data_IF_077370422050
#
_entry.id   IF_077370422050
#
_cell.length_a   1.000
_cell.length_b   1.000
_cell.length_c   1.000
_cell.angle_alpha   90.00
_cell.angle_beta   90.00
_cell.angle_gamma   90.00
#
_symmetry.space_group_name_H-M   'P 1'
#
loop_
_entity.id
_entity.type
_entity.pdbx_description
1 polymer ?
#
# COMPACT_ATOMS: atom_id res chain seq x y z
N UNK A 1 25.51 -10.49 4.88
CA UNK A 1 24.90 -9.33 3.59
C UNK A 1 23.75 -9.56 3.52
N UNK A 2 23.06 -8.55 4.18
CA UNK A 2 21.57 -8.23 4.10
C UNK A 2 21.38 -7.88 3.03
N UNK A 3 20.24 -7.94 2.22
CA UNK A 3 19.60 -7.25 0.92
C UNK A 3 19.10 -5.67 1.27
N UNK A 4 19.79 -4.84 1.40
CA UNK A 4 19.83 -3.24 1.21
C UNK A 4 18.29 -3.30 0.11
N UNK A 5 17.23 -3.22 1.15
CA UNK A 5 15.82 -3.68 0.17
C UNK A 5 15.47 -2.11 -0.20
N UNK A 6 15.28 -1.48 -0.97
CA UNK A 6 15.23 -0.17 -1.83
C UNK A 6 14.45 -0.09 -1.73
N UNK A 7 14.52 1.69 -1.19
CA UNK A 7 12.98 2.30 -0.13
C UNK A 7 12.07 2.18 -1.65
N UNK A 8 12.21 2.25 -2.95
CA UNK A 8 11.16 1.91 -3.92
C UNK A 8 10.67 0.70 -3.54
N UNK A 9 10.86 -0.41 -3.41
CA UNK A 9 10.62 -1.73 -3.56
C UNK A 9 9.35 -1.97 -2.78
N UNK A 10 9.24 -0.96 -1.40
CA UNK A 10 7.70 -0.88 -0.62
C UNK A 10 6.37 -0.26 -1.59
N UNK A 11 6.95 0.52 -2.21
CA UNK A 11 6.22 1.39 -2.59
C UNK A 11 5.73 0.44 -4.17
N UNK A 12 6.74 0.18 -5.18
CA UNK A 12 6.54 -1.18 -5.89
C UNK A 12 5.07 -2.34 -5.24
N UNK A 13 5.77 -2.55 -4.31
CA UNK A 13 4.79 -3.59 -4.05
C UNK A 13 3.84 -3.11 -3.86
N UNK A 14 3.12 -2.20 -2.85
CA UNK A 14 1.97 -1.66 -2.75
C UNK A 14 1.04 -1.22 -3.64
N UNK A 15 1.94 -0.52 -4.15
CA UNK A 15 1.24 -0.81 -6.00
C UNK A 15 0.45 -1.94 -6.61
N UNK A 16 1.61 -2.52 -6.70
CA UNK A 16 1.07 -4.22 -7.28
C UNK A 16 -0.07 -5.17 -6.77
N UNK A 17 0.13 -4.86 -4.77
CA UNK A 17 -0.82 -4.97 -4.39
C UNK A 17 -2.24 -4.82 -4.67
N UNK A 18 -2.10 -3.48 -4.45
CA UNK A 18 -3.18 -2.54 -4.70
C UNK A 18 -3.68 -2.65 -6.70
N UNK A 19 -3.20 -3.03 -7.16
CA UNK A 19 -3.72 -3.17 -8.30
C UNK A 19 -4.56 -4.79 -8.79
N UNK A 20 -3.58 -5.23 -8.14
CA UNK A 20 -4.24 -7.00 -8.40
C UNK A 20 -5.60 -7.49 -7.15
N UNK A 21 -5.64 -7.00 -5.93
CA UNK A 21 -6.23 -7.22 -4.93
C UNK A 21 -6.90 -5.79 -4.39
N UNK A 22 -7.90 -6.22 -3.99
CA UNK A 22 -9.05 -5.51 -3.22
C UNK A 22 -8.64 -5.46 -2.07
N UNK A 23 -8.31 -4.51 -1.11
CA UNK A 23 -7.60 -4.58 0.40
C UNK A 23 -8.30 -3.76 1.33
N UNK A 24 -8.94 -4.25 1.98
CA UNK A 24 -9.36 -3.68 2.98
C UNK A 24 -8.88 -3.78 4.63
N UNK A 25 -8.85 -3.14 5.85
CA UNK A 25 -8.71 -3.88 7.03
C UNK A 25 -8.90 -2.81 7.90
N UNK A 26 -9.22 -3.32 9.42
CA UNK A 26 -9.65 -2.77 10.64
C UNK A 26 -9.04 -1.31 10.99
N UNK A 27 -7.39 -1.60 10.36
CA UNK A 27 -6.49 -0.56 11.34
C UNK A 27 -5.31 -0.51 10.11
N UNK A 28 -4.24 0.50 10.34
CA UNK A 28 -3.16 0.51 9.46
C UNK A 28 -2.39 -1.30 9.74
N UNK A 29 -2.32 -1.50 10.94
CA UNK A 29 -1.52 -2.39 11.45
C UNK A 29 -1.91 -3.81 10.35
N UNK A 30 -3.44 -4.56 10.56
CA UNK A 30 -4.29 -5.11 9.81
C UNK A 30 -3.47 -5.14 8.30
N UNK A 31 -4.05 -3.76 7.80
CA UNK A 31 -3.49 -3.83 6.22
C UNK A 31 -1.95 -3.98 6.38
N UNK A 32 -0.75 -3.40 7.33
CA UNK A 32 0.40 -3.86 6.61
C UNK A 32 0.54 -5.60 7.10
N UNK A 33 0.17 -6.20 7.27
CA UNK A 33 -0.49 -7.61 7.35
C UNK A 33 -0.77 -8.52 6.54
N UNK A 34 -2.07 -7.85 6.17
CA UNK A 34 -2.71 -8.29 4.88
C UNK A 34 -1.65 -8.28 3.26
N UNK A 35 -1.09 -6.81 3.58
CA UNK A 35 -0.30 -6.29 2.30
C UNK A 35 1.24 -7.44 2.37
N UNK A 36 1.38 -7.90 3.51
CA UNK A 36 2.40 -8.04 3.90
C UNK A 36 2.26 -10.18 3.26
N UNK A 37 1.47 -10.40 3.49
CA UNK A 37 1.04 -11.83 3.34
C UNK A 37 0.34 -11.80 2.15
N UNK A 38 -0.27 -10.77 1.15
CA UNK A 38 -0.50 -10.77 -0.12
C UNK A 38 0.89 -10.95 -0.88
N UNK A 39 1.57 -10.12 -0.52
CA UNK A 39 3.23 -9.93 -1.30
C UNK A 39 4.02 -11.48 -1.08
N UNK A 40 3.67 -12.30 -0.20
CA UNK A 40 3.96 -13.56 -0.19
C UNK A 40 5.73 -13.21 0.53
N UNK A 41 6.25 -12.16 1.00
CA UNK A 41 7.28 -12.09 1.74
C UNK A 41 7.19 -10.75 2.62
N UNK A 42 8.50 -11.29 3.48
CA UNK A 42 8.54 -10.10 4.79
C UNK A 42 8.75 -8.71 4.22
N UNK A 43 7.95 -7.64 4.91
CA UNK A 43 8.15 -6.36 4.45
C UNK A 43 8.15 -5.28 6.28
N UNK A 44 9.21 -4.53 5.92
CA UNK A 44 9.26 -3.57 7.35
C UNK A 44 8.37 -2.78 7.47
N UNK A 45 7.89 -2.81 8.83
CA UNK A 45 6.47 -1.65 9.17
C UNK A 45 7.36 -0.41 8.75
N UNK A 46 8.50 0.22 9.40
CA UNK A 46 8.65 1.53 8.97
C UNK A 46 8.86 2.15 7.71
N UNK A 47 8.92 0.98 6.53
CA UNK A 47 9.50 1.50 4.88
C UNK A 47 7.87 1.40 4.69
N UNK A 48 6.90 0.48 5.47
CA UNK A 48 5.59 -0.13 4.87
C UNK A 48 5.17 1.56 4.68
N UNK A 49 4.64 2.04 6.09
CA UNK A 49 4.56 3.98 6.48
C UNK A 49 5.22 4.65 5.41
N UNK A 50 6.66 4.54 5.71
CA UNK A 50 6.82 5.48 4.54
C UNK A 50 6.63 5.22 3.30
N UNK A 51 6.16 4.51 2.57
CA UNK A 51 6.03 4.23 1.11
C UNK A 51 3.97 4.39 1.22
N UNK A 52 3.10 4.10 1.88
CA UNK A 52 2.02 5.08 2.12
C UNK A 52 1.91 6.40 1.83
N UNK A 53 3.26 6.86 2.70
CA UNK A 53 3.36 7.95 2.83
C UNK A 53 3.36 9.33 1.21
N UNK A 54 4.52 8.02 1.11
CA UNK A 54 5.27 8.65 -0.29
C UNK A 54 4.11 8.34 -1.68
N UNK A 55 2.95 7.44 -1.65
CA UNK A 55 2.06 7.18 -2.78
C UNK A 55 1.07 8.40 -1.98
N UNK A 56 1.08 8.72 -1.02
CA UNK A 56 -0.44 9.56 -1.28
C UNK A 56 0.43 11.13 -1.47
N UNK A 57 1.52 11.61 -1.04
CA UNK A 57 2.07 12.40 -1.36
C UNK A 57 2.24 12.43 -2.54
N UNK A 58 2.46 12.10 -3.76
CA UNK A 58 2.30 11.81 -5.30
C UNK A 58 1.29 11.45 -5.48
N UNK A 59 0.11 11.26 -4.68
CA UNK A 59 -1.12 11.68 -5.71
C UNK A 59 -1.59 9.73 -5.90
N UNK A 60 -0.69 9.03 -6.06
CA UNK A 60 -0.67 7.45 -6.67
C UNK A 60 -1.99 6.37 -6.28
N UNK A 61 -2.42 6.48 -4.62
CA UNK A 61 -3.12 6.31 -3.98
C UNK A 61 -3.93 7.53 -3.19
N UNK A 62 -5.13 7.16 -2.85
CA UNK A 62 -6.04 8.01 -2.07
C UNK A 62 -5.65 7.68 -0.37
N UNK A 63 -5.69 8.67 0.16
CA UNK A 63 -5.50 8.55 1.92
C UNK A 63 -6.50 7.37 1.77
N UNK A 64 -6.04 6.31 2.33
CA UNK A 64 -6.40 5.04 2.53
C UNK A 64 -7.70 4.45 4.60
N UNK A 65 -7.14 5.51 5.34
CA UNK A 65 -7.90 5.83 6.51
C UNK A 65 -8.80 6.48 5.90
N UNK A 66 -10.07 6.04 6.42
CA UNK A 66 -11.19 6.53 6.24
C UNK A 66 -11.53 6.56 7.86
N UNK A 67 -12.46 7.20 8.05
CA UNK A 67 -13.14 7.43 9.37
C UNK A 67 -15.05 7.62 8.69
N UNK A 68 -15.57 6.65 9.11
CA UNK A 68 -16.94 6.44 8.65
C UNK A 68 -17.61 7.40 10.09
N UNK A 69 -18.93 7.93 9.25
CA UNK A 69 -19.38 9.11 10.38
C UNK A 69 -20.17 7.85 11.29
N UNK A 70 -19.87 8.33 12.66
CA UNK A 70 -20.18 7.47 14.17
C UNK A 70 -19.69 6.34 14.10
N UNK A 71 -18.49 5.78 13.43
CA UNK A 71 -17.47 4.77 13.62
C UNK A 71 -16.44 4.93 14.73
N UNK A 72 -16.20 4.39 15.76
CA UNK A 72 -14.71 4.55 16.31
C UNK A 72 -13.51 3.84 15.94
N UNK A 73 -14.33 2.74 14.70
CA UNK A 73 -12.99 2.31 13.93
C UNK A 73 -12.74 2.91 12.77
N UNK A 74 -11.51 3.14 12.77
CA UNK A 74 -11.01 3.31 11.31
C UNK A 74 -10.71 2.39 10.03
N UNK A 75 -11.40 2.81 9.04
CA UNK A 75 -11.31 1.58 8.02
C UNK A 75 -10.63 1.76 7.07
N UNK A 76 -9.07 1.22 7.03
CA UNK A 76 -8.53 1.19 5.60
C UNK A 76 -8.57 0.18 4.89
N UNK A 77 -8.32 1.37 3.19
CA UNK A 77 -8.85 0.78 2.31
C UNK A 77 -7.51 1.10 1.22
N UNK A 78 -7.04 0.15 0.41
CA UNK A 78 -5.91 0.51 -0.65
C UNK A 78 -6.61 0.75 -1.93
N UNK A 79 -6.76 1.93 -2.35
CA UNK A 79 -7.01 2.22 -3.66
C UNK A 79 -6.10 2.81 -4.71
N UNK A 80 -5.53 2.60 -5.56
CA UNK A 80 -5.13 3.17 -6.28
C UNK A 80 -6.21 4.57 -7.07
N UNK A 81 -4.81 5.72 -7.54
CA UNK A 81 -5.75 6.30 -8.32
C UNK A 81 -5.67 5.98 -10.03
N UNK A 82 -5.99 6.75 -10.58
CA UNK A 82 -5.83 7.01 -12.24
C UNK A 82 -4.57 6.79 -11.99
N UNK A 83 -3.55 7.48 -11.87
CA UNK A 83 -1.87 7.68 -11.63
C UNK A 83 -1.41 6.38 -11.19
N UNK A 84 -1.83 5.91 -10.36
CA UNK A 84 -1.06 5.01 -9.19
C UNK A 84 -1.40 3.73 -9.88
N UNK A 85 -2.90 3.46 -10.98
CA UNK A 85 -2.53 2.15 -11.67
C UNK A 85 -1.93 2.19 -13.00
N UNK A 86 -1.65 3.41 -13.76
CA UNK A 86 -0.42 3.66 -15.02
C UNK A 86 1.01 3.16 -14.06
N UNK A 87 1.35 3.91 -13.19
CA UNK A 87 2.68 3.54 -12.82
C UNK A 87 2.78 2.14 -12.52
N UNK A 88 1.65 1.70 -11.58
CA UNK A 88 1.60 -0.08 -11.14
C UNK A 88 1.79 -1.35 -12.31
N UNK A 89 1.02 -0.52 -13.78
CA UNK A 89 1.28 -1.40 -15.07
C UNK A 89 2.67 -1.15 -15.57
N UNK A 90 3.04 0.14 -15.58
CA UNK A 90 4.58 0.00 -16.11
C UNK A 90 5.46 -1.01 -15.42
N UNK A 91 5.23 -0.78 -14.16
CA UNK A 91 6.18 -1.63 -13.37
C UNK A 91 5.62 -3.38 -13.64
N UNK A 92 4.63 -3.94 -14.57
CA UNK A 92 4.45 -5.14 -14.34
C UNK A 92 5.25 -5.64 -16.22
N UNK A 93 5.48 -4.13 -16.60
CA UNK A 93 5.76 -4.34 -18.22
C UNK A 93 4.35 -4.67 -19.13
N UNK A 94 3.19 -4.00 -18.95
CA UNK A 94 2.14 -4.52 -19.62
C UNK A 94 1.78 -2.84 -20.51
#
# INVERSE_FOLDING_TARGET
MQPETDPDDHVRILLLVGLRHFLTADNAEAAFEKVQETAGRPLDPARFHAAVAACIAEGMIREPIRLESNSLHCHWRLELTPKGVETARTLTGT
#
